data_IF_317152727520
#
_entry.id   IF_317152727520
#
_cell.length_a   1.000
_cell.length_b   1.000
_cell.length_c   1.000
_cell.angle_alpha   90.00
_cell.angle_beta   90.00
_cell.angle_gamma   90.00
#
_symmetry.space_group_name_H-M   'P 1'
#
loop_
_entity.id
_entity.type
_entity.pdbx_description
1 polymer ?
#
# COMPACT_ATOMS: atom_id res chain seq x y z
N UNK A 1 -20.73 1.27 -5.85
CA UNK A 1 -19.53 0.82 -5.84
C UNK A 1 -19.11 0.83 -4.34
N UNK A 2 -18.31 -0.47 -3.84
CA UNK A 2 -17.83 -0.73 -2.79
C UNK A 2 -16.53 -0.88 -3.10
N UNK A 3 -15.53 0.16 -2.58
CA UNK A 3 -14.24 -0.45 -2.37
C UNK A 3 -13.61 -0.69 -1.17
N UNK A 4 -12.93 -1.87 -0.98
CA UNK A 4 -11.84 -2.24 0.24
C UNK A 4 -10.33 -1.82 -0.50
N UNK A 5 -9.83 -0.42 0.15
CA UNK A 5 -7.93 -0.69 -0.21
C UNK A 5 -7.58 -1.08 0.79
N UNK A 6 -7.02 -2.52 0.72
CA UNK A 6 -5.95 -3.11 1.47
C UNK A 6 -4.45 -2.87 1.03
N UNK A 7 -3.93 -2.04 2.01
CA UNK A 7 -2.23 -1.43 2.25
C UNK A 7 -1.67 -1.51 3.60
N UNK A 8 -0.34 -1.64 3.53
CA UNK A 8 0.48 -2.19 4.65
C UNK A 8 0.53 -1.03 5.57
N UNK A 9 0.47 0.21 4.77
CA UNK A 9 0.70 1.68 5.27
C UNK A 9 -0.60 2.78 4.69
N UNK A 10 -1.16 3.61 5.53
CA UNK A 10 -1.88 4.59 5.16
C UNK A 10 -1.39 5.71 5.86
N UNK A 11 -1.53 7.49 4.97
CA UNK A 11 -1.12 8.41 6.19
C UNK A 11 -2.82 8.50 6.39
N UNK A 12 -2.74 9.35 7.56
CA UNK A 12 -1.89 10.19 8.73
C UNK A 12 -1.61 8.72 9.57
N UNK A 13 -2.15 7.64 9.72
CA UNK A 13 -1.65 6.85 10.60
C UNK A 13 -0.60 6.18 10.62
N UNK A 14 0.20 5.37 9.13
CA UNK A 14 1.33 5.13 9.30
C UNK A 14 2.07 5.70 8.18
N UNK A 15 3.05 5.70 8.54
CA UNK A 15 4.08 6.04 6.64
C UNK A 15 5.36 5.82 6.57
N UNK A 16 6.15 4.98 5.99
CA UNK A 16 6.96 5.24 6.02
C UNK A 16 7.42 5.89 4.32
N UNK A 17 6.43 5.61 3.19
CA UNK A 17 6.91 5.59 1.68
C UNK A 17 5.63 6.49 1.35
N UNK A 18 5.70 6.69 0.09
CA UNK A 18 4.49 7.44 -1.23
C UNK A 18 3.53 6.35 -1.02
N UNK A 19 3.36 5.12 -0.76
CA UNK A 19 2.04 4.36 -0.52
C UNK A 19 1.33 4.59 0.36
N UNK A 20 1.61 4.84 1.40
CA UNK A 20 1.17 5.79 2.57
C UNK A 20 0.10 6.76 2.23
N UNK A 21 1.03 8.02 1.39
CA UNK A 21 0.13 9.01 0.60
C UNK A 21 -1.17 8.67 -0.28
N UNK A 22 -0.85 7.77 -1.23
CA UNK A 22 -2.02 7.28 -2.29
C UNK A 22 -2.46 6.48 -1.56
N UNK A 23 -2.62 5.73 -0.07
CA UNK A 23 -3.10 5.03 0.35
C UNK A 23 -4.80 6.00 1.45
N UNK A 24 -3.91 6.86 1.80
CA UNK A 24 -4.56 7.87 2.36
C UNK A 24 -5.54 8.94 1.85
N UNK A 25 -5.26 9.42 0.53
CA UNK A 25 -5.53 10.38 -0.50
C UNK A 25 -6.78 10.08 -1.02
N UNK A 26 -6.41 8.87 -2.17
CA UNK A 26 -7.32 8.22 -3.10
C UNK A 26 -9.18 7.45 -2.68
N UNK A 27 -8.54 6.94 -1.68
CA UNK A 27 -9.65 6.59 -0.72
C UNK A 27 -10.62 7.73 -0.22
N UNK A 28 -9.88 8.69 0.44
CA UNK A 28 -10.82 9.98 0.25
C UNK A 28 -11.76 10.89 -0.93
N UNK A 29 -10.32 11.02 -2.10
CA UNK A 29 -11.45 11.17 -3.35
C UNK A 29 -12.05 10.22 -3.66
N UNK A 30 -12.22 9.47 -3.48
CA UNK A 30 -13.33 8.39 -4.11
C UNK A 30 -14.44 8.55 -3.21
N UNK A 31 -14.51 8.70 -2.06
CA UNK A 31 -15.39 8.79 -0.76
C UNK A 31 -16.24 10.45 -1.39
N UNK A 32 -15.59 11.20 -2.15
CA UNK A 32 -15.89 12.83 -2.58
C UNK A 32 -16.60 12.28 -4.05
N UNK A 33 -16.20 11.58 -4.38
CA UNK A 33 -17.01 11.02 -5.81
C UNK A 33 -18.27 10.67 -5.37
N UNK A 34 -18.39 10.08 -4.25
CA UNK A 34 -19.78 9.25 -4.10
C UNK A 34 -19.59 7.38 -4.10
N UNK A 35 -18.22 7.12 -3.91
CA UNK A 35 -18.09 5.75 -3.86
C UNK A 35 -17.72 5.38 -2.16
N UNK A 36 -18.45 4.34 -1.69
CA UNK A 36 -17.69 4.17 -0.08
C UNK A 36 -16.65 3.22 -0.39
N UNK A 37 -15.68 4.26 -0.63
CA UNK A 37 -14.08 3.34 -0.38
C UNK A 37 -13.61 3.57 1.05
N UNK A 38 -13.13 2.55 1.66
CA UNK A 38 -12.99 1.90 3.09
C UNK A 38 -11.18 0.94 2.88
N UNK A 39 -10.35 1.66 3.89
CA UNK A 39 -9.36 1.20 4.35
C UNK A 39 -8.95 0.30 4.98
N UNK A 40 -7.92 -0.76 4.99
CA UNK A 40 -7.32 -2.10 5.75
C UNK A 40 -5.63 -1.86 5.71
N UNK A 41 -5.54 -1.91 7.16
CA UNK A 41 -3.80 -1.91 7.03
C UNK A 41 -3.99 -2.57 8.61
N UNK A 42 -2.37 -3.15 8.99
CA UNK A 42 -2.34 -3.53 10.60
C UNK A 42 -2.25 -2.50 11.66
N UNK A 43 -2.67 -2.77 12.15
CA UNK A 43 -2.42 -1.74 13.89
C UNK A 43 -1.27 -1.88 14.07
N UNK A 44 -0.06 -1.24 13.55
CA UNK A 44 1.54 -1.32 14.55
C UNK A 44 0.85 -0.66 15.56
N UNK A 45 2.55 -0.91 16.21
CA UNK A 45 2.42 -0.42 17.48
C UNK A 45 2.88 1.11 17.52
N UNK A 46 3.44 1.75 16.76
CA UNK A 46 3.96 3.37 16.77
C UNK A 46 2.81 3.89 15.70
N UNK A 47 1.64 3.48 15.80
CA UNK A 47 0.16 3.72 14.88
C UNK A 47 0.00 5.35 15.52
N UNK A 48 -0.44 6.05 14.62
CA UNK A 48 -0.76 7.76 15.47
C UNK A 48 -2.29 7.55 15.19
N UNK A 49 -2.57 8.29 15.78
CA UNK A 49 -3.96 8.74 16.62
C UNK A 49 -4.68 7.19 17.26
N UNK A 50 -3.58 6.25 17.67
CA UNK A 50 -4.43 5.48 18.38
C UNK A 50 -5.34 5.39 19.57
N UNK A 51 -5.62 6.08 20.05
CA UNK A 51 -7.00 6.85 20.90
C UNK A 51 -7.87 7.34 20.39
N UNK A 52 -8.29 7.36 19.05
CA UNK A 52 -9.40 7.25 18.30
C UNK A 52 -10.10 6.16 17.55
N UNK A 53 -9.66 4.76 17.62
CA UNK A 53 -9.91 3.50 17.56
C UNK A 53 -10.90 3.30 18.20
N UNK A 54 -11.55 2.46 17.77
CA UNK A 54 -12.77 1.81 18.34
C UNK A 54 -12.54 0.27 17.91
N UNK A 55 -12.94 -0.35 18.70
CA UNK A 55 -12.76 -2.01 18.79
C UNK A 55 -14.33 -2.42 18.33
N UNK A 56 -13.91 -3.18 17.33
CA UNK A 56 -15.13 -3.86 16.55
C UNK A 56 -15.13 -5.74 17.16
N UNK A 57 -14.04 -6.37 16.98
CA UNK A 57 -14.20 -7.89 17.29
C UNK A 57 -13.30 -8.45 17.48
N UNK A 58 -12.84 -9.52 17.94
CA UNK A 58 -12.08 -10.44 17.02
C UNK A 58 -12.26 -11.81 16.50
N UNK A 59 -11.43 -12.61 16.01
CA UNK A 59 -11.42 -14.00 15.39
C UNK A 59 -10.17 -14.63 15.09
N UNK A 60 -10.27 -16.05 14.67
CA UNK A 60 -8.69 -16.23 14.27
C UNK A 60 -8.82 -16.19 12.63
N UNK A 61 -7.35 -16.09 12.52
CA UNK A 61 -6.92 -16.23 10.91
C UNK A 61 -5.71 -17.44 10.63
N UNK A 62 -6.60 -18.28 10.00
CA UNK A 62 -5.76 -19.55 9.76
C UNK A 62 -3.88 -18.96 9.00
N UNK A 63 -2.99 -19.51 9.25
CA UNK A 63 -1.87 -19.25 8.48
C UNK A 63 -0.95 -20.51 9.16
N UNK A 64 -1.20 -21.29 7.66
CA UNK A 64 -0.73 -22.96 7.06
C UNK A 64 -1.44 -23.79 8.27
N UNK A 65 -0.86 -24.31 8.86
CA UNK A 65 -1.42 -25.47 10.36
C UNK A 65 -2.00 -24.64 11.59
N UNK A 66 -1.53 -23.19 11.82
CA UNK A 66 -1.72 -22.27 12.75
C UNK A 66 -3.34 -21.47 12.83
N UNK A 67 -3.72 -20.90 14.26
CA UNK A 67 -4.78 -20.13 14.08
C UNK A 67 -4.26 -18.89 14.77
N UNK A 68 -4.09 -17.92 14.18
CA UNK A 68 -3.82 -16.64 14.93
C UNK A 68 -5.02 -15.80 15.21
N UNK A 69 -5.06 -15.27 16.30
CA UNK A 69 -5.61 -14.44 17.08
C UNK A 69 -6.04 -13.40 15.83
N UNK A 70 -6.91 -12.36 15.95
CA UNK A 70 -6.79 -10.99 14.85
C UNK A 70 -7.76 -10.24 15.86
N UNK A 71 -7.56 -9.26 16.38
CA UNK A 71 -8.40 -8.34 16.79
C UNK A 71 -9.09 -7.44 15.42
N UNK A 72 -10.13 -6.91 15.35
CA UNK A 72 -10.48 -5.60 14.47
C UNK A 72 -10.52 -4.33 15.44
N UNK A 73 -10.74 -3.63 14.88
CA UNK A 73 -10.69 -1.90 15.38
C UNK A 73 -11.26 -1.06 13.75
N UNK A 74 -11.27 -0.21 14.19
CA UNK A 74 -11.83 0.70 12.96
C UNK A 74 -11.74 2.10 13.83
N UNK A 75 -11.54 3.40 12.64
CA UNK A 75 -11.91 4.50 12.47
C UNK A 75 -12.41 5.50 11.46
N UNK A 76 -12.84 6.30 11.84
CA UNK A 76 -13.19 7.64 10.36
C UNK A 76 -12.26 8.57 10.31
N UNK A 77 -11.98 8.62 9.67
CA UNK A 77 -11.44 10.25 9.29
C UNK A 77 -11.27 10.94 7.63
N UNK A 78 -11.69 11.82 7.65
CA UNK A 78 -12.27 12.37 6.15
C UNK A 78 -12.91 12.22 5.56
N UNK A 79 -14.32 11.39 6.64
CA UNK A 79 -15.61 10.45 5.58
C UNK A 79 -14.78 9.28 5.36
N UNK A 80 -13.23 8.61 5.42
CA UNK A 80 -13.13 7.19 4.69
C UNK A 80 -12.92 6.60 5.84
N UNK A 81 -13.71 5.30 6.21
CA UNK A 81 -13.70 4.54 7.55
C UNK A 81 -12.59 3.46 7.06
N UNK A 82 -11.34 3.67 7.87
CA UNK A 82 -10.40 2.47 7.94
C UNK A 82 -10.59 1.61 9.51
N UNK A 83 -10.06 0.19 8.50
CA UNK A 83 -9.86 -0.99 9.54
C UNK A 83 -8.94 -0.98 10.51
N UNK A 84 -8.29 -1.68 11.10
CA UNK A 84 -6.87 -1.77 11.41
C UNK A 84 -6.72 -3.74 11.71
N UNK A 85 -6.24 -4.26 11.62
CA UNK A 85 -6.14 -5.63 11.97
C UNK A 85 -5.11 -5.55 13.30
N UNK A 86 -4.96 -6.24 14.16
CA UNK A 86 -4.63 -6.40 15.49
C UNK A 86 -4.23 -7.90 15.11
N UNK A 87 -2.66 -7.63 15.62
CA UNK A 87 -1.88 -8.85 16.26
C UNK A 87 -0.81 -8.33 16.82
N UNK A 88 -0.77 -8.21 17.95
CA UNK A 88 0.37 -7.76 18.92
C UNK A 88 1.98 -8.37 18.18
N UNK A 89 1.99 -9.62 18.59
CA UNK A 89 2.82 -10.33 17.97
C UNK A 89 3.81 -9.92 16.36
N UNK A 90 2.90 -10.17 15.83
CA UNK A 90 3.07 -9.68 13.84
C UNK A 90 3.72 -7.96 14.22
N UNK A 91 2.54 -7.12 14.78
CA UNK A 91 2.86 -5.61 14.33
C UNK A 91 2.84 -4.84 15.20
N UNK A 92 3.40 -5.02 16.63
CA UNK A 92 3.50 -4.24 17.60
C UNK A 92 5.39 -4.16 18.02
N UNK A 93 6.05 -3.61 16.64
CA UNK A 93 7.32 -3.79 16.63
C UNK A 93 7.56 -2.47 16.51
N UNK A 94 8.74 -2.15 16.62
CA UNK A 94 9.06 -0.76 15.95
C UNK A 94 10.04 -1.18 14.29
N UNK A 95 9.04 -0.23 13.77
CA UNK A 95 9.41 -0.02 12.42
C UNK A 95 7.88 -1.06 11.85
N UNK A 96 7.48 -0.16 10.36
CA UNK A 96 6.78 -1.12 9.72
C UNK A 96 6.95 -2.50 8.87
N UNK A 97 8.45 -2.99 8.17
CA UNK A 97 8.93 -3.84 7.66
C UNK A 97 10.58 -4.15 8.33
N UNK A 98 10.63 -5.03 7.11
CA UNK A 98 12.66 -5.42 7.98
C UNK A 98 12.95 -6.82 8.65
N UNK A 99 11.98 -6.98 9.09
CA UNK A 99 11.43 -8.48 9.95
C UNK A 99 12.04 -9.57 9.31
N UNK A 100 12.58 -10.41 9.97
CA UNK A 100 12.77 -11.73 9.42
C UNK A 100 11.48 -12.35 8.74
N UNK A 101 10.40 -12.39 10.01
CA UNK A 101 9.14 -13.20 9.48
C UNK A 101 8.34 -12.26 8.83
N UNK A 102 8.93 -11.05 8.08
CA UNK A 102 7.44 -10.47 7.21
C UNK A 102 6.86 -11.18 6.11
N UNK A 103 7.13 -12.16 5.97
CA UNK A 103 6.16 -13.65 4.48
C UNK A 103 5.18 -14.09 5.74
N UNK A 104 5.42 -14.51 7.15
CA UNK A 104 4.23 -14.65 8.11
C UNK A 104 3.55 -13.63 8.30
N UNK A 105 3.73 -12.48 8.65
CA UNK A 105 3.51 -10.95 8.90
C UNK A 105 2.25 -10.75 7.71
N UNK A 106 2.69 -11.06 6.64
CA UNK A 106 2.00 -10.49 5.77
C UNK A 106 1.27 -11.31 4.67
N UNK A 107 1.35 -12.82 5.07
CA UNK A 107 0.58 -13.80 4.97
C UNK A 107 -0.59 -14.32 5.88
N UNK A 108 -0.41 -13.32 6.70
CA UNK A 108 -1.50 -13.18 7.99
C UNK A 108 -2.44 -12.27 7.87
N UNK A 109 -1.68 -11.07 7.33
CA UNK A 109 -2.64 -9.56 6.76
C UNK A 109 -3.46 -10.11 5.72
N UNK A 110 -3.31 -9.97 4.94
CA UNK A 110 -3.68 -10.55 3.46
C UNK A 110 -4.70 -11.41 3.92
N UNK A 111 -4.51 -12.45 4.73
CA UNK A 111 -5.83 -13.38 4.63
C UNK A 111 -6.67 -13.00 6.22
N UNK A 112 -6.35 -12.21 7.15
CA UNK A 112 -6.99 -11.62 7.58
C UNK A 112 -7.97 -10.21 6.72
N UNK A 113 -7.15 -9.81 5.84
CA UNK A 113 -8.35 -9.08 5.08
C UNK A 113 -9.32 -9.55 4.43
N UNK A 114 -9.86 -10.77 4.52
CA UNK A 114 -10.58 -11.51 3.59
C UNK A 114 -11.41 -12.34 4.89
N UNK A 115 -11.23 -12.52 6.17
CA UNK A 115 -11.95 -12.74 7.07
C UNK A 115 -12.59 -12.02 7.80
N UNK A 116 -12.01 -10.76 7.91
CA UNK A 116 -12.38 -9.54 8.39
C UNK A 116 -14.09 -9.44 7.67
N UNK A 117 -14.49 -9.47 6.74
CA UNK A 117 -15.25 -9.51 5.68
C UNK A 117 -16.66 -10.35 6.49
N UNK A 118 -16.34 -11.42 6.89
CA UNK A 118 -17.09 -11.82 8.12
C UNK A 118 -17.83 -11.87 8.98
N UNK A 119 -17.20 -10.89 9.31
CA UNK A 119 -17.40 -9.91 10.76
C UNK A 119 -17.85 -8.19 10.67
N UNK A 120 -18.05 -8.25 9.39
CA UNK A 120 -18.41 -6.94 9.22
C UNK A 120 -19.51 -6.23 8.68
N UNK A 121 -20.32 -5.22 8.55
CA UNK A 121 -22.02 -5.18 7.10
C UNK A 121 -21.37 -5.04 5.97
N UNK A 122 -19.79 -4.68 5.67
CA UNK A 122 -19.14 -4.49 4.39
C UNK A 122 -18.89 -5.24 3.51
N UNK A 123 -19.44 -5.61 2.40
CA UNK A 123 -19.43 -6.41 1.26
C UNK A 123 -19.24 -5.63 0.17
N UNK A 124 -17.38 -5.45 -0.38
CA UNK A 124 -16.81 -4.86 -1.05
C UNK A 124 -17.30 -5.23 -2.45
N UNK A 125 -17.63 -4.92 -3.74
CA UNK A 125 -17.59 -5.23 -4.90
C UNK A 125 -16.01 -5.06 -5.47
N UNK A 126 -15.06 -4.21 -5.04
CA UNK A 126 -12.99 -4.60 -5.04
C UNK A 126 -12.74 -4.60 -4.40
N UNK A 127 -11.90 -5.49 -4.05
CA UNK A 127 -10.52 -5.11 -3.46
C UNK A 127 -9.25 -4.63 -3.95
N UNK A 128 -8.59 -3.85 -2.97
CA UNK A 128 -7.32 -2.94 -4.34
C UNK A 128 -6.57 -3.24 -3.35
N UNK A 129 -5.81 -4.61 -3.68
CA UNK A 129 -4.12 -4.85 -3.13
C UNK A 129 -3.16 -4.45 -3.32
N UNK A 130 -2.73 -3.38 -2.88
CA UNK A 130 -1.38 -2.54 -2.67
C UNK A 130 0.21 -3.31 -2.15
N UNK A 131 0.96 -3.20 -3.10
CA UNK A 131 2.27 -3.70 -2.82
C UNK A 131 2.21 -5.26 -2.47
N UNK A 132 3.31 -6.09 -1.87
CA UNK A 132 3.76 -7.28 -1.85
C UNK A 132 3.15 -7.58 -0.32
N UNK A 133 3.07 -6.53 0.17
CA UNK A 133 2.41 -7.03 1.54
C UNK A 133 0.60 -7.13 1.41
N UNK A 134 0.20 -6.92 0.67
CA UNK A 134 -1.30 -7.35 0.32
C UNK A 134 -1.32 -8.55 -0.93
N UNK A 135 -0.29 -9.07 -1.46
CA UNK A 135 -0.72 -9.71 -2.59
C UNK A 135 -1.11 -11.13 -2.40
N UNK A 136 -1.07 -11.81 -1.35
CA UNK A 136 -1.78 -13.03 -1.11
C UNK A 136 -3.41 -13.00 -0.90
N UNK A 137 -3.67 -11.44 -0.55
CA UNK A 137 -5.12 -11.33 -0.87
C UNK A 137 -5.92 -11.75 -2.07
N UNK A 138 -5.36 -11.80 -3.63
CA UNK A 138 -6.11 -12.13 -4.73
C UNK A 138 -5.85 -13.72 -4.46
N UNK A 139 -4.76 -14.15 -4.29
CA UNK A 139 -4.47 -15.86 -4.00
C UNK A 139 -5.15 -16.40 -3.26
N UNK A 140 -5.44 -15.75 -2.16
CA UNK A 140 -6.31 -16.62 -0.90
C UNK A 140 -7.83 -16.02 -1.81
N UNK A 141 -8.04 -15.73 -2.04
CA UNK A 141 -10.05 -15.15 -2.30
C UNK A 141 -9.70 -16.21 -3.73
N UNK A 142 -8.84 -16.48 -4.84
CA UNK A 142 -9.21 -17.51 -6.07
C UNK A 142 -9.21 -19.22 -5.10
N UNK A 143 -8.08 -19.42 -4.01
CA UNK A 143 -8.00 -20.63 -3.77
C UNK A 143 -8.85 -21.06 -2.40
N UNK A 144 -9.53 -20.28 -1.25
CA UNK A 144 -10.20 -20.49 -0.48
C UNK A 144 -11.52 -19.83 -0.26
N UNK A 145 -12.08 -18.73 -1.06
CA UNK A 145 -12.79 -17.87 -0.66
C UNK A 145 -13.83 -18.12 -2.05
N UNK A 146 -13.80 -18.31 -2.83
CA UNK A 146 -14.15 -17.64 -4.30
C UNK A 146 -15.48 -18.44 -4.70
N UNK A 147 -15.64 -19.54 -3.77
CA UNK A 147 -16.60 -20.47 -3.87
C UNK A 147 -17.48 -20.28 -3.03
N UNK A 148 -17.59 -19.50 -1.90
CA UNK A 148 -18.51 -18.83 -0.88
C UNK A 148 -19.36 -17.57 -1.52
N UNK A 149 -20.51 -17.73 -1.64
CA UNK A 149 -21.64 -16.90 -1.81
C UNK A 149 -21.04 -15.43 -1.61
N UNK A 150 -20.42 -14.75 -0.47
CA UNK A 150 -20.22 -13.39 -0.24
C UNK A 150 -18.78 -13.22 -0.97
N UNK A 151 -18.43 -13.93 -1.54
CA UNK A 151 -17.41 -13.44 -2.50
C UNK A 151 -17.26 -13.95 -3.74
N UNK A 152 -18.01 -14.77 -4.18
CA UNK A 152 -17.82 -15.01 -5.62
C UNK A 152 -17.86 -14.03 -6.53
N UNK A 153 -18.48 -12.48 -6.15
CA UNK A 153 -18.69 -11.53 -7.04
C UNK A 153 -17.20 -10.23 -7.02
N UNK A 154 -16.73 -10.92 -5.64
CA UNK A 154 -15.86 -9.75 -5.80
C UNK A 154 -14.71 -9.73 -6.60
N UNK A 155 -14.25 -8.68 -7.16
CA UNK A 155 -13.07 -7.92 -7.81
C UNK A 155 -11.89 -7.60 -7.35
N UNK A 156 -10.63 -8.08 -8.40
CA UNK A 156 -9.46 -7.65 -6.79
C UNK A 156 -8.57 -6.78 -8.20
N UNK A 157 -8.15 -5.61 -7.86
CA UNK A 157 -7.14 -5.00 -8.72
C UNK A 157 -5.75 -5.10 -7.78
N UNK A 158 -4.58 -5.72 -8.40
CA UNK A 158 -3.29 -5.44 -7.68
C UNK A 158 -2.69 -4.46 -8.14
N UNK A 159 -2.54 -3.48 -7.46
CA UNK A 159 -1.77 -2.46 -7.64
C UNK A 159 0.22 -2.20 -7.07
N UNK A 160 1.04 -2.32 -8.57
CA UNK A 160 1.77 -2.57 -7.64
C UNK A 160 2.74 -0.70 -8.03
N UNK A 161 3.44 -0.83 -6.50
CA UNK A 161 4.07 1.04 -6.66
C UNK A 161 5.58 0.81 -6.50
N UNK A 162 6.25 -0.33 -6.32
CA UNK A 162 7.46 -0.63 -6.11
C UNK A 162 7.99 -2.04 -6.59
N UNK A 163 7.82 -2.77 -7.63
CA UNK A 163 8.31 -3.83 -8.18
C UNK A 163 9.62 -4.42 -7.94
N UNK A 164 10.64 -4.14 -7.22
CA UNK A 164 11.52 -4.34 -6.56
C UNK A 164 11.62 -4.94 -5.29
N UNK A 165 10.27 -4.66 -5.06
CA UNK A 165 9.90 -5.50 -3.52
C UNK A 165 8.77 -6.42 -4.21
N UNK A 166 9.26 -8.24 -3.52
CA UNK A 166 8.32 -8.62 -4.59
C UNK A 166 7.60 -10.00 -3.57
N UNK A 167 8.37 -9.96 -1.92
CA UNK A 167 8.05 -10.68 -1.15
C UNK A 167 8.41 -11.99 -1.59
N UNK A 168 9.76 -12.06 -1.54
CA UNK A 168 9.90 -13.57 -2.29
C UNK A 168 10.92 -14.52 -0.55
N UNK A 169 10.43 -15.57 -0.94
CA UNK A 169 10.39 -16.56 0.23
C UNK A 169 11.37 -17.89 0.18
N UNK A 170 12.00 -18.77 0.96
CA UNK A 170 12.02 -20.34 0.25
C UNK A 170 10.17 -20.75 0.12
N UNK A 171 10.76 -22.28 -0.35
CA UNK A 171 9.19 -22.96 -1.05
C UNK A 171 8.82 -23.55 0.31
N UNK A 172 9.15 -23.37 1.75
CA UNK A 172 8.95 -23.98 1.93
C UNK A 172 7.62 -23.51 3.17
N UNK A 173 7.72 -21.80 3.22
CA UNK A 173 6.61 -20.97 3.78
C UNK A 173 5.68 -21.18 3.08
N UNK A 174 5.39 -21.75 1.69
CA UNK A 174 4.13 -21.93 1.20
C UNK A 174 3.15 -22.72 1.93
N UNK A 175 3.08 -24.16 2.28
CA UNK A 175 2.51 -24.96 2.89
C UNK A 175 2.67 -24.19 4.54
N UNK A 176 3.77 -24.19 5.01
CA UNK A 176 3.69 -24.12 6.47
C UNK A 176 3.38 -22.92 7.09
N UNK A 177 3.12 -21.56 6.25
CA UNK A 177 2.97 -20.56 6.32
C UNK A 177 1.80 -19.96 6.03
N UNK A 178 1.63 -20.18 4.32
CA UNK A 178 0.59 -19.23 3.69
C UNK A 178 -0.28 -20.54 3.61
N UNK A 179 0.01 -21.80 3.82
CA UNK A 179 -1.34 -22.44 3.83
C UNK A 179 -1.58 -23.23 2.54
N UNK A 180 -0.64 -22.73 1.65
CA UNK A 180 -0.60 -23.48 -0.08
C UNK A 180 -0.33 -24.92 -0.10
N UNK A 181 -1.10 -26.08 -0.45
CA UNK A 181 -0.29 -26.96 -0.61
C UNK A 181 0.09 -27.09 -1.61
N UNK A 182 1.07 -28.12 -2.16
CA UNK A 182 1.77 -28.59 -2.82
C UNK A 182 1.22 -28.94 -4.52
N UNK A 183 -0.34 -28.64 -4.28
CA UNK A 183 -1.10 -28.59 -5.37
C UNK A 183 -1.26 -27.39 -6.48
N UNK A 184 -1.25 -26.00 -5.03
CA UNK A 184 -1.33 -24.72 -6.51
C UNK A 184 -0.23 -24.09 -6.05
N UNK A 185 0.66 -24.47 -4.97
CA UNK A 185 1.71 -24.00 -4.65
C UNK A 185 2.74 -23.18 -6.36
N UNK A 186 2.19 -23.93 -7.47
CA UNK A 186 2.19 -23.12 -9.39
C UNK A 186 2.19 -21.42 -8.78
N UNK A 187 0.95 -21.08 -8.28
CA UNK A 187 0.20 -20.03 -8.02
C UNK A 187 1.31 -19.09 -7.66
N UNK A 188 1.94 -19.43 -7.00
CA UNK A 188 2.78 -18.60 -6.03
C UNK A 188 4.59 -18.38 -6.20
N UNK A 189 4.62 -19.78 -6.70
CA UNK A 189 6.37 -20.44 -7.29
C UNK A 189 6.59 -19.49 -8.29
N UNK A 190 8.00 -18.53 -8.25
CA UNK A 190 8.45 -18.47 -9.41
C UNK A 190 9.61 -18.66 -9.13
N UNK A 191 10.37 -18.62 -10.69
CA UNK A 191 12.08 -18.60 -10.23
C UNK A 191 12.39 -19.62 -9.00
N UNK A 192 11.69 -20.60 -8.86
CA UNK A 192 12.51 -21.94 -7.68
C UNK A 192 12.38 -21.25 -6.57
N UNK A 193 11.61 -19.73 -5.95
CA UNK A 193 11.07 -19.32 -4.75
C UNK A 193 9.66 -19.38 -4.78
N UNK A 194 9.48 -18.81 -3.66
CA UNK A 194 7.92 -18.23 -3.28
C UNK A 194 7.90 -17.01 -3.44
N UNK A 195 7.38 -16.32 -4.79
CA UNK A 195 7.43 -15.05 -5.00
C UNK A 195 5.55 -14.19 -4.74
N UNK A 196 5.33 -13.91 -3.86
CA UNK A 196 3.97 -13.08 -3.72
C UNK A 196 3.19 -11.91 -4.40
N UNK A 197 4.30 -11.33 -5.22
CA UNK A 197 3.77 -10.44 -6.05
C UNK A 197 3.48 -11.42 -7.56
N UNK A 198 4.59 -12.17 -7.74
CA UNK A 198 4.13 -13.54 -9.05
C UNK A 198 2.55 -13.62 -8.44
N UNK A 199 2.27 -14.15 -7.29
CA UNK A 199 0.86 -14.95 -7.01
C UNK A 199 -0.53 -13.60 -7.02
N UNK A 200 -0.08 -12.41 -6.73
CA UNK A 200 -1.11 -11.68 -6.96
C UNK A 200 -1.08 -11.14 -8.46
N UNK A 201 -0.35 -11.20 -9.76
CA UNK A 201 -0.18 -10.75 -10.89
C UNK A 201 -1.12 -12.08 -11.34
N UNK A 202 -0.74 -13.08 -11.06
CA UNK A 202 -1.46 -14.73 -10.99
C UNK A 202 -3.24 -14.32 -11.23
N UNK A 203 -3.30 -13.97 -10.00
CA UNK A 203 -4.91 -14.26 -9.40
C UNK A 203 -5.87 -12.72 -9.75
N UNK A 204 -5.09 -11.91 -10.03
CA UNK A 204 -5.76 -9.96 -9.78
C UNK A 204 -6.71 -9.99 -11.31
N UNK A 205 -8.03 -9.48 -11.04
CA UNK A 205 -8.40 -9.44 -12.17
C UNK A 205 -7.80 -8.66 -12.87
N UNK A 206 -7.20 -7.29 -12.07
CA UNK A 206 -6.49 -6.43 -13.11
C UNK A 206 -5.26 -5.97 -12.30
N UNK A 207 -4.27 -5.92 -13.08
CA UNK A 207 -3.57 -5.12 -12.47
C UNK A 207 -2.86 -3.59 -12.80
N UNK A 208 -2.74 -2.94 -11.81
CA UNK A 208 -2.00 -1.80 -12.16
C UNK A 208 -0.66 -1.43 -11.67
N UNK A 209 -0.05 0.08 -11.89
CA UNK A 209 1.00 0.31 -11.62
C UNK A 209 0.85 2.10 -11.76
N UNK A 210 1.66 2.67 -11.17
CA UNK A 210 1.37 4.29 -10.65
C UNK A 210 1.82 5.24 -11.91
N UNK A 211 2.51 4.49 -13.38
CA UNK A 211 2.32 5.59 -13.83
C UNK A 211 2.32 4.57 -15.74
N UNK A 212 1.74 5.18 -16.67
CA UNK A 212 1.44 4.71 -18.02
C UNK A 212 2.99 4.27 -18.31
N UNK A 213 3.82 5.01 -18.22
CA UNK A 213 5.35 4.79 -18.35
C UNK A 213 5.91 3.53 -17.69
N UNK A 214 5.89 3.67 -16.61
CA UNK A 214 6.37 2.53 -15.70
C UNK A 214 5.69 1.24 -16.32
N UNK A 215 4.22 1.22 -16.46
CA UNK A 215 3.55 0.03 -17.32
C UNK A 215 4.13 -0.71 -18.58
N UNK A 216 5.02 0.10 -19.07
CA UNK A 216 5.62 -0.30 -20.00
C UNK A 216 7.42 -0.83 -19.57
N UNK A 217 7.74 0.31 -18.92
CA UNK A 217 9.06 -0.01 -18.51
C UNK A 217 9.31 -1.40 -17.24
N UNK A 218 8.45 -1.82 -16.62
CA UNK A 218 8.00 -2.98 -16.19
C UNK A 218 7.86 -4.53 -17.30
N UNK A 219 7.54 -4.05 -18.30
CA UNK A 219 7.78 -5.09 -19.42
C UNK A 219 8.96 -5.50 -19.79
N UNK A 220 10.02 -4.14 -19.90
CA UNK A 220 11.74 -4.43 -20.22
C UNK A 220 12.22 -5.42 -18.85
N UNK A 221 12.98 -6.30 -19.43
CA UNK A 221 13.90 -7.01 -18.03
C UNK A 221 14.95 -6.41 -17.28
N UNK A 222 14.66 -4.97 -17.98
CA UNK A 222 15.81 -4.03 -16.79
C UNK A 222 15.26 -2.88 -15.69
N UNK A 223 13.89 -3.49 -15.52
CA UNK A 223 13.42 -2.48 -14.92
C UNK A 223 12.25 -3.71 -13.99
N UNK A 224 12.06 -4.81 -14.60
CA UNK A 224 10.99 -6.07 -13.84
C UNK A 224 11.52 -6.82 -13.16
N UNK A 225 12.83 -6.65 -12.84
CA UNK A 225 13.60 -7.28 -11.60
C UNK A 225 13.17 -9.26 -11.60
N UNK A 226 12.88 -9.37 -12.94
CA UNK A 226 12.80 -10.89 -13.42
C UNK A 226 11.47 -11.06 -13.37
N UNK A 227 10.20 -10.58 -13.28
CA UNK A 227 8.80 -10.50 -13.89
C UNK A 227 8.42 -10.25 -14.91
N UNK A 228 9.80 -9.52 -15.71
CA UNK A 228 9.29 -9.10 -17.31
C UNK A 228 8.16 -10.51 -18.36
N UNK A 229 8.75 -11.70 -18.20
CA UNK A 229 7.86 -12.96 -18.91
C UNK A 229 6.79 -13.23 -18.54
N UNK A 230 6.16 -13.01 -17.02
CA UNK A 230 4.98 -12.79 -16.67
C UNK A 230 4.42 -12.10 -16.63
N UNK A 231 4.33 -10.62 -16.65
CA UNK A 231 3.79 -9.37 -17.26
C UNK A 231 3.61 -9.19 -18.54
N UNK A 232 4.74 -9.91 -19.44
CA UNK A 232 4.26 -9.45 -20.84
C UNK A 232 3.01 -11.19 -21.26
N UNK A 233 3.00 -12.03 -20.45
CA UNK A 233 1.77 -12.95 -20.19
C UNK A 233 0.74 -12.34 -20.09
N UNK A 234 0.81 -11.43 -19.04
CA UNK A 234 -0.01 -10.83 -18.05
C UNK A 234 -0.82 -9.52 -18.78
N UNK A 235 -0.08 -8.62 -19.96
CA UNK A 235 -0.26 -7.14 -20.39
C UNK A 235 -1.78 -6.89 -20.57
N UNK A 236 -2.50 -8.05 -21.46
CA UNK A 236 -3.78 -7.52 -21.26
C UNK A 236 -4.59 -7.50 -20.15
N UNK A 237 -4.01 -7.46 -18.71
CA UNK A 237 -4.80 -6.99 -17.58
C UNK A 237 -4.22 -5.84 -16.87
N UNK A 238 -2.84 -5.30 -17.33
CA UNK A 238 -2.26 -4.41 -16.75
C UNK A 238 -2.10 -3.10 -17.45
N UNK A 239 -2.51 -1.79 -16.43
CA UNK A 239 -2.36 -0.65 -16.67
C UNK A 239 -1.53 0.02 -15.68
N UNK A 240 -1.20 1.19 -16.40
CA UNK A 240 -0.85 2.67 -15.36
C UNK A 240 -1.41 3.24 -15.14
N UNK A 241 -1.59 4.27 -14.02
CA UNK A 241 -2.49 5.29 -13.61
C UNK A 241 -1.58 6.41 -12.68
N UNK A 242 -1.20 7.31 -12.87
CA UNK A 242 -0.79 8.29 -12.72
C UNK A 242 -1.37 8.60 -10.99
N UNK A 243 -0.44 8.48 -10.03
CA UNK A 243 -1.06 9.08 -8.64
C UNK A 243 -1.17 10.81 -8.84
N UNK A 244 -2.13 11.36 -8.21
CA UNK A 244 -2.52 12.11 -7.86
C UNK A 244 -1.75 12.54 -6.38
N UNK A 245 -1.97 13.80 -5.85
CA UNK A 245 -1.61 14.13 -4.91
C UNK A 245 -2.68 14.43 -3.68
N UNK A 246 -2.34 14.78 -2.71
CA UNK A 246 -3.95 15.26 -1.69
C UNK A 246 -3.84 16.71 -1.60
N UNK A 247 -4.82 16.92 -2.58
CA UNK A 247 -4.84 18.54 -2.28
C UNK A 247 -4.98 19.60 -1.07
N UNK A 248 -5.37 18.93 0.23
CA UNK A 248 -5.71 19.01 1.19
C UNK A 248 -4.31 19.13 2.11
N UNK A 249 -3.78 18.55 2.13
CA UNK A 249 -2.44 18.36 3.23
C UNK A 249 -1.63 19.24 2.21
N UNK A 250 -1.45 19.50 0.82
CA UNK A 250 -0.23 20.00 0.08
C UNK A 250 -1.19 20.99 -0.22
N UNK A 251 -1.97 22.05 0.33
CA UNK A 251 -2.77 23.35 -0.30
C UNK A 251 -1.43 24.70 0.12
N UNK A 252 -0.70 25.14 -0.42
CA UNK A 252 -0.30 26.49 0.05
C UNK A 252 -1.32 27.76 0.29
N UNK A 253 -2.47 27.59 -0.09
CA UNK A 253 -3.32 28.34 0.67
C UNK A 253 -3.57 28.28 1.97
N UNK A 254 -3.49 27.45 2.52
CA UNK A 254 -3.98 26.81 3.76
C UNK A 254 -3.09 26.51 4.99
N UNK A 255 -1.80 25.45 4.51
CA UNK A 255 -0.75 24.92 4.74
C UNK A 255 -0.21 25.51 5.95
N UNK A 256 -0.38 25.25 7.34
CA UNK A 256 0.15 26.09 8.20
C UNK A 256 1.97 26.40 8.54
N UNK A 257 2.35 25.28 7.89
CA UNK A 257 3.96 25.04 7.63
C UNK A 257 4.47 26.32 7.06
N UNK A 258 4.08 26.68 6.15
CA UNK A 258 4.74 28.05 5.24
C UNK A 258 4.90 29.31 5.65
N UNK A 259 6.03 30.19 5.23
CA UNK A 259 6.31 31.51 5.91
C UNK A 259 5.14 32.16 5.40
N UNK A 260 4.72 32.34 4.06
CA UNK A 260 3.51 32.81 4.02
C UNK A 260 2.34 31.84 3.06
N UNK A 261 1.40 31.79 3.26
CA UNK A 261 0.25 31.66 2.65
C UNK A 261 0.10 32.02 1.08
N UNK A 262 -0.22 31.11 -0.26
CA UNK A 262 -0.56 31.99 -1.38
C UNK A 262 -1.34 30.84 -1.93
N UNK A 263 -2.08 31.39 -3.23
CA UNK A 263 -2.66 31.15 -4.35
C UNK A 263 -2.53 30.75 -5.16
N UNK A 264 -3.00 30.67 -6.64
CA UNK A 264 -2.67 30.95 -7.93
C UNK A 264 -2.19 31.92 -8.48
N UNK A 265 -3.09 33.67 -8.28
CA UNK A 265 -2.40 34.51 -8.49
C UNK A 265 -1.25 35.21 -7.58
N UNK A 266 -1.26 34.88 -6.19
CA UNK A 266 -0.42 35.12 -5.41
C UNK A 266 0.77 34.51 -5.39
N UNK A 267 1.12 33.15 -6.02
CA UNK A 267 1.93 32.17 -6.17
C UNK A 267 3.86 32.96 -6.15
N UNK A 268 4.01 34.26 -6.71
CA UNK A 268 5.33 34.63 -7.26
C UNK A 268 5.51 35.04 -6.04
N UNK A 269 4.69 36.42 -5.28
CA UNK A 269 5.00 36.96 -4.14
C UNK A 269 4.86 35.78 -2.76
N UNK A 270 4.45 35.00 -2.68
CA UNK A 270 4.34 33.93 -1.71
C UNK A 270 5.51 32.67 -1.26
N UNK A 271 5.79 32.28 -2.84
CA UNK A 271 7.12 31.84 -2.99
C UNK A 271 8.21 32.40 -2.47
N UNK A 272 8.17 33.68 -2.81
CA UNK A 272 9.24 34.36 -2.85
C UNK A 272 9.61 34.48 -1.54
N UNK A 273 8.95 35.24 -0.32
CA UNK A 273 8.59 34.62 0.87
C UNK A 273 9.38 33.66 1.61
N UNK A 274 8.33 32.46 1.43
CA UNK A 274 8.88 31.23 0.92
C UNK A 274 10.40 30.54 0.94
N UNK A 275 11.09 31.40 0.18
CA UNK A 275 11.78 30.32 -0.37
C UNK A 275 13.15 31.58 0.72
N UNK A 276 13.06 33.14 1.00
CA UNK A 276 13.41 33.58 1.87
C UNK A 276 13.49 33.24 3.27
N UNK A 277 12.77 32.78 3.69
CA UNK A 277 12.80 32.00 5.11
C UNK A 277 13.24 30.48 5.12
N UNK A 278 12.97 30.25 3.94
CA UNK A 278 13.98 28.16 3.82
C UNK A 278 15.43 29.09 3.69
N UNK A 279 16.22 29.87 2.93
CA UNK A 279 17.05 30.28 2.49
C UNK A 279 18.04 31.04 4.59
N UNK A 280 17.31 31.51 5.07
CA UNK A 280 17.27 31.93 6.41
C UNK A 280 17.51 30.83 7.56
N UNK A 281 16.12 29.90 7.46
CA UNK A 281 17.16 28.79 8.18
C UNK A 281 17.80 27.74 7.87
N UNK A 282 18.38 27.83 6.80
CA UNK A 282 19.26 26.99 6.27
C UNK A 282 20.88 27.33 6.45
N UNK A 283 20.68 28.93 6.61
CA UNK A 283 21.66 29.55 6.18
C UNK A 283 22.50 29.67 4.81
N UNK A 284 21.77 29.59 4.07
CA UNK A 284 21.93 29.90 2.16
C UNK A 284 22.31 31.30 1.87
N UNK A 285 22.98 31.36 1.12
CA UNK A 285 23.09 32.91 0.38
C UNK A 285 21.97 33.40 -0.59
N UNK A 286 21.47 35.04 -0.40
CA UNK A 286 20.45 35.19 -0.74
C UNK A 286 20.96 35.70 -1.96
N UNK A 287 21.52 35.44 -2.96
CA UNK A 287 22.24 36.13 -4.33
C UNK A 287 21.25 35.90 -5.72
N UNK A 288 19.90 35.75 -5.33
CA UNK A 288 18.76 35.27 -6.38
C UNK A 288 19.45 33.71 -7.23
N UNK A 289 20.14 33.16 -6.57
CA UNK A 289 20.37 31.55 -6.98
C UNK A 289 19.20 30.89 -6.72
N UNK A 290 18.93 29.68 -7.62
CA UNK A 290 17.67 28.73 -7.72
C UNK A 290 18.54 28.16 -6.19
N UNK A 291 16.90 27.89 -5.18
CA UNK A 291 17.43 26.71 -4.12
C UNK A 291 16.74 25.46 -4.78
N UNK A 292 17.92 24.20 -4.46
CA UNK A 292 17.46 22.87 -4.69
C UNK A 292 17.44 22.13 -3.31
N UNK A 293 16.25 21.41 -3.55
CA UNK A 293 15.77 20.25 -1.81
C UNK A 293 16.00 18.93 -2.33
N UNK A 294 16.20 18.27 -1.59
CA UNK A 294 15.96 16.66 -2.16
C UNK A 294 15.75 16.02 -0.90
N UNK A 295 14.14 16.09 -0.40
CA UNK A 295 13.32 15.41 0.47
C UNK A 295 13.27 14.17 0.51
N UNK A 296 14.38 12.90 0.94
CA UNK A 296 14.37 11.43 0.56
C UNK A 296 14.58 10.39 1.59
N UNK A 297 14.53 9.23 1.39
CA UNK A 297 14.89 8.27 1.88
C UNK A 297 16.58 8.01 1.56
N UNK A 298 17.54 8.06 2.04
CA UNK A 298 18.84 7.87 1.41
C UNK A 298 19.27 6.39 0.65
N UNK A 299 18.78 6.24 -0.05
CA UNK A 299 19.08 4.93 -0.88
C UNK A 299 19.32 4.78 -2.51
N UNK A 300 19.55 4.39 -2.91
CA UNK A 300 20.88 4.03 -4.27
C UNK A 300 19.59 4.32 -5.10
N UNK A 301 18.37 3.78 -5.31
CA UNK A 301 16.90 4.24 -6.43
C UNK A 301 16.80 5.53 -6.45
N UNK A 302 16.99 6.17 -5.42
CA UNK A 302 16.50 7.43 -5.35
C UNK A 302 17.54 8.49 -6.06
N UNK A 303 18.68 7.84 -6.59
CA UNK A 303 19.95 9.13 -7.06
C UNK A 303 20.85 9.92 -6.10
N UNK A 304 20.75 9.71 -5.16
CA UNK A 304 21.11 10.16 -3.96
C UNK A 304 22.97 10.49 -4.50
N UNK A 305 23.43 9.40 -5.21
CA UNK A 305 24.98 9.44 -5.70
C UNK A 305 25.11 9.92 -6.75
N UNK A 306 23.71 10.62 -7.46
CA UNK A 306 23.70 11.31 -8.87
C UNK A 306 23.80 13.08 -8.09
N UNK A 307 23.80 13.33 -6.84
CA UNK A 307 24.09 14.81 -6.09
C UNK A 307 25.42 14.82 -5.71
N UNK A 308 26.02 15.74 -6.65
CA UNK A 308 27.44 15.88 -5.99
C UNK A 308 27.96 17.62 -5.60
#
# INVERSE_FOLDING_TARGET
MKILYAASEAAPFAKSGGLADVAGALPKALVRDGIDARVVMPLYGDLKFKDTLTYVTNFSVPVGWRSQYCGLFKAERDGVVFYFIDNEYYFKRSGLYGFYDDGERFAFFSRAILEMLFYTDFEPDIINCNDWQTALTPVYLNLYYRHLDKFSRIKTVFTIHNIAYQGKYGLDILEDTCGIGARDAHVVEYDGCANFMKGAIECADKVTTVSPTYAQEILDPWFSHGLDGLLRQKQYKLCGILNGIDVDVFNPATDPDIAKNYDAETFQEGKAVCKEALQDEFGLHKDGSPVMAMVTRLVGHKGVDLVQ
#
